data_IF_647208021085
#
_entry.id   IF_647208021085
#
_cell.length_a   1.000
_cell.length_b   1.000
_cell.length_c   1.000
_cell.angle_alpha   90.00
_cell.angle_beta   90.00
_cell.angle_gamma   90.00
#
_symmetry.space_group_name_H-M   'P 1'
#
loop_
_entity.id
_entity.type
_entity.pdbx_description
1 polymer ?
#
# COMPACT_ATOMS: atom_id res chain seq x y z
N UNK A 1 23.40 1.40 -4.28
CA UNK A 1 24.15 0.37 -5.82
C UNK A 1 22.95 -0.03 -6.45
N UNK A 2 21.85 -0.32 -6.22
CA UNK A 2 21.21 -0.75 -7.10
C UNK A 2 20.37 -0.23 -8.20
N UNK A 3 20.17 1.36 -7.51
CA UNK A 3 19.64 2.39 -8.57
C UNK A 3 20.39 2.82 -9.85
N UNK A 4 21.67 2.02 -10.23
CA UNK A 4 22.48 2.40 -10.99
C UNK A 4 22.49 0.95 -12.04
N UNK A 5 21.76 0.17 -11.93
CA UNK A 5 21.76 -0.70 -12.85
C UNK A 5 20.92 -0.54 -13.98
N UNK A 6 20.93 -1.22 -14.86
CA UNK A 6 20.31 -0.83 -16.35
C UNK A 6 18.96 -0.96 -16.06
N UNK A 7 18.16 -0.38 -16.38
CA UNK A 7 16.33 0.29 -16.81
C UNK A 7 15.81 -0.89 -16.57
N UNK A 8 15.82 -1.52 -17.61
CA UNK A 8 15.22 -3.06 -17.54
C UNK A 8 15.18 -3.84 -16.04
N UNK A 9 16.32 -4.10 -15.92
CA UNK A 9 16.94 -5.24 -14.76
C UNK A 9 16.36 -4.64 -13.62
N UNK A 10 16.50 -3.10 -13.21
CA UNK A 10 16.07 -2.39 -12.09
C UNK A 10 14.26 -2.69 -12.16
N UNK A 11 13.81 -2.58 -13.13
CA UNK A 11 12.27 -2.66 -13.29
C UNK A 11 11.67 -3.93 -13.02
N UNK A 12 12.34 -5.27 -13.03
CA UNK A 12 12.37 -6.14 -13.31
C UNK A 12 11.81 -6.85 -11.43
N UNK A 13 13.31 -6.00 -11.23
CA UNK A 13 13.57 -6.41 -9.58
C UNK A 13 12.82 -5.65 -8.65
N UNK A 14 12.56 -4.36 -9.49
CA UNK A 14 11.24 -3.73 -8.56
C UNK A 14 9.86 -4.45 -8.78
N UNK A 15 9.47 -4.81 -9.87
CA UNK A 15 8.13 -5.56 -10.15
C UNK A 15 8.26 -6.96 -9.19
N UNK A 16 9.12 -7.44 -9.18
CA UNK A 16 9.19 -8.47 -8.65
C UNK A 16 9.13 -8.49 -6.93
N UNK A 17 9.79 -7.44 -6.52
CA UNK A 17 9.73 -6.78 -4.99
C UNK A 17 8.29 -6.68 -4.68
N UNK A 18 7.57 -5.79 -5.29
CA UNK A 18 6.15 -5.37 -5.54
C UNK A 18 4.86 -6.41 -5.67
N UNK A 19 5.49 -7.08 -6.50
CA UNK A 19 4.70 -8.59 -6.51
C UNK A 19 4.64 -8.94 -5.11
N UNK A 20 5.99 -9.72 -4.73
CA UNK A 20 6.29 -10.44 -3.57
C UNK A 20 5.87 -10.05 -2.60
N UNK A 21 5.48 -8.22 -2.30
CA UNK A 21 4.99 -7.96 -0.95
C UNK A 21 3.45 -7.52 -1.19
N UNK A 22 2.74 -7.42 -2.17
CA UNK A 22 1.35 -8.22 -2.59
C UNK A 22 0.88 -9.27 -2.55
N UNK A 23 1.81 -10.39 -2.91
CA UNK A 23 1.16 -12.06 -2.26
C UNK A 23 1.15 -11.84 -0.86
N UNK A 24 2.35 -11.08 -0.13
CA UNK A 24 2.87 -11.89 0.83
C UNK A 24 1.35 -10.89 2.01
N UNK A 25 1.08 -9.62 1.51
CA UNK A 25 -0.19 -8.75 2.00
C UNK A 25 -1.53 -9.59 1.80
N UNK A 26 -1.74 -10.36 1.12
CA UNK A 26 -2.98 -10.99 0.29
C UNK A 26 -3.66 -12.30 1.28
N UNK A 27 -2.53 -12.65 1.89
CA UNK A 27 -2.83 -14.19 2.62
C UNK A 27 -3.17 -13.53 4.16
N UNK A 28 -2.67 -13.11 4.92
CA UNK A 28 -3.47 -12.06 6.10
C UNK A 28 -4.37 -11.35 5.80
N UNK A 29 -4.84 -10.48 4.50
CA UNK A 29 -6.41 -9.95 4.58
C UNK A 29 -7.09 -10.54 4.53
N UNK A 30 -6.58 -11.68 3.24
CA UNK A 30 -8.09 -12.36 2.96
C UNK A 30 -8.59 -13.68 4.23
N UNK A 31 -7.47 -13.85 5.04
CA UNK A 31 -7.85 -14.48 6.13
C UNK A 31 -8.85 -13.31 7.12
N UNK A 32 -8.68 -12.53 7.23
CA UNK A 32 -9.06 -11.29 7.95
C UNK A 32 -10.34 -11.46 7.92
N UNK A 33 -10.40 -11.29 6.46
CA UNK A 33 -11.27 -10.62 5.66
C UNK A 33 -12.68 -11.72 5.93
N UNK A 34 -12.75 -13.28 5.48
CA UNK A 34 -13.13 -14.72 5.71
C UNK A 34 -13.24 -14.65 7.36
N UNK A 35 -12.57 -14.04 8.15
CA UNK A 35 -13.21 -13.84 9.78
C UNK A 35 -14.00 -13.24 10.02
N UNK A 36 -14.20 -11.76 9.14
CA UNK A 36 -14.77 -10.64 10.00
C UNK A 36 -16.20 -11.51 9.05
N UNK A 37 -16.30 -12.10 8.09
CA UNK A 37 -17.28 -12.57 7.17
C UNK A 37 -18.15 -13.11 8.30
N UNK A 38 -17.75 -13.93 8.40
CA UNK A 38 -17.78 -15.54 9.49
C UNK A 38 -19.02 -15.15 10.63
N UNK A 39 -18.89 -13.86 11.43
CA UNK A 39 -19.13 -13.56 12.82
C UNK A 39 -20.15 -11.74 12.30
N UNK A 40 -21.46 -11.97 12.54
CA UNK A 40 -22.21 -10.70 12.35
C UNK A 40 -21.89 -9.86 13.51
N UNK A 41 -21.01 -9.70 14.61
CA UNK A 41 -21.02 -9.38 16.06
C UNK A 41 -20.39 -8.16 15.39
N UNK A 42 -21.02 -6.78 16.08
CA UNK A 42 -20.57 -5.85 15.54
C UNK A 42 -18.89 -5.13 16.36
N UNK A 43 -18.42 -5.72 17.68
CA UNK A 43 -17.29 -4.81 17.79
C UNK A 43 -16.08 -6.03 17.30
N UNK A 44 -16.53 -7.42 17.01
CA UNK A 44 -15.61 -8.30 16.36
C UNK A 44 -15.84 -7.62 14.23
N UNK A 45 -16.52 -6.81 13.86
CA UNK A 45 -16.30 -6.70 12.40
C UNK A 45 -15.60 -5.35 12.28
N UNK A 46 -15.88 -4.83 13.73
CA UNK A 46 -14.97 -3.45 13.94
C UNK A 46 -13.60 -3.75 14.05
N UNK A 47 -13.16 -4.55 15.20
CA UNK A 47 -11.38 -5.19 15.53
C UNK A 47 -11.32 -5.76 13.78
N UNK A 48 -11.87 -6.69 12.82
CA UNK A 48 -11.12 -7.12 11.77
C UNK A 48 -11.11 -5.53 11.01
N UNK A 49 -12.31 -4.63 10.93
CA UNK A 49 -12.06 -3.55 9.90
C UNK A 49 -10.90 -2.85 10.46
N UNK A 50 -10.13 -2.57 11.39
CA UNK A 50 -9.34 -1.86 12.20
C UNK A 50 -7.74 -2.68 11.53
N UNK A 51 -8.30 -3.99 11.79
CA UNK A 51 -6.87 -5.11 11.28
C UNK A 51 -6.79 -5.10 9.79
N UNK A 52 -7.50 -5.10 8.78
CA UNK A 52 -7.81 -4.73 7.47
C UNK A 52 -6.99 -3.53 7.75
N UNK A 53 -7.04 -2.73 7.90
CA UNK A 53 -7.05 -0.96 7.24
C UNK A 53 -5.37 -1.40 7.89
N UNK A 54 -4.80 -1.99 8.94
CA UNK A 54 -3.60 -2.01 9.40
C UNK A 54 -2.43 -2.87 8.51
N UNK A 55 -3.02 -3.82 7.91
CA UNK A 55 -2.85 -4.48 7.25
C UNK A 55 -2.41 -3.40 5.54
N UNK A 56 -3.44 -3.06 5.11
CA UNK A 56 -3.49 -1.96 4.33
C UNK A 56 -1.91 -1.18 4.01
N UNK A 57 -2.11 -0.24 5.11
CA UNK A 57 -1.30 0.81 5.23
C UNK A 57 0.36 -0.26 5.42
N UNK A 58 0.38 -1.22 6.24
CA UNK A 58 2.06 -1.84 6.10
C UNK A 58 2.00 -2.29 4.61
N UNK A 59 0.85 -2.55 3.87
CA UNK A 59 1.76 -2.79 2.63
C UNK A 59 1.67 -1.44 1.42
N UNK A 60 1.04 -0.66 2.01
CA UNK A 60 1.52 0.78 0.97
C UNK A 60 3.47 1.10 1.73
N UNK A 61 3.31 1.04 2.96
CA UNK A 61 4.53 1.74 3.45
C UNK A 61 5.87 0.22 3.08
N UNK A 62 5.40 -0.61 2.82
CA UNK A 62 6.25 -1.60 2.21
C UNK A 62 6.72 -1.39 0.57
N UNK A 63 5.57 -1.18 -0.43
CA UNK A 63 5.80 -0.30 -1.54
C UNK A 63 6.28 0.67 -1.29
N UNK A 64 6.34 1.77 -0.54
CA UNK A 64 7.02 3.02 -0.84
C UNK A 64 8.34 2.63 -0.46
N UNK A 65 8.36 1.89 0.68
CA UNK A 65 10.47 1.30 0.97
C UNK A 65 10.85 0.68 -0.12
N UNK A 66 10.17 -0.19 -0.79
CA UNK A 66 10.88 -0.66 -2.30
C UNK A 66 10.88 0.31 -3.32
N UNK A 67 10.06 1.50 -3.86
CA UNK A 67 10.70 2.58 -4.60
C UNK A 67 10.91 3.15 -4.30
N UNK A 68 11.13 3.42 -2.98
CA UNK A 68 12.81 4.70 -2.72
C UNK A 68 13.93 3.78 -2.62
N UNK A 69 13.94 2.77 -2.49
CA UNK A 69 15.58 1.88 -2.48
C UNK A 69 15.44 1.58 -3.82
N UNK A 70 14.43 1.50 -4.78
CA UNK A 70 14.83 1.09 -6.06
C UNK A 70 14.88 1.96 -7.52
N UNK A 71 14.08 2.79 -7.10
CA UNK A 71 13.62 4.59 -7.52
C UNK A 71 14.37 5.62 -7.71
N UNK A 72 14.52 6.71 -7.99
CA UNK A 72 15.15 7.80 -7.88
C UNK A 72 13.71 9.12 -8.08
N UNK A 73 12.66 8.35 -6.85
CA UNK A 73 11.48 9.57 -7.08
C UNK A 73 11.84 11.29 -6.42
N UNK A 74 11.82 11.74 -7.04
CA UNK A 74 11.54 13.19 -6.78
C UNK A 74 9.88 13.96 -6.30
N UNK A 75 9.42 13.83 -5.25
CA UNK A 75 8.11 14.08 -5.05
C UNK A 75 8.18 15.65 -4.96
N UNK A 76 6.87 16.05 -5.84
CA UNK A 76 6.83 17.43 -5.67
C UNK A 76 5.05 17.35 -5.29
N UNK A 77 4.87 18.00 -3.86
CA UNK A 77 3.95 17.48 -3.04
C UNK A 77 3.23 18.82 -2.88
N UNK A 78 2.28 19.28 -2.77
CA UNK A 78 1.46 20.63 -2.78
C UNK A 78 -0.10 20.47 -2.23
N UNK A 79 -0.11 21.67 -1.08
CA UNK A 79 -1.82 21.77 -0.89
C UNK A 79 -2.11 20.68 0.07
N UNK A 80 -0.87 20.48 1.11
CA UNK A 80 -1.23 19.46 2.32
C UNK A 80 -1.56 20.24 3.50
N UNK A 81 -0.81 21.48 3.06
CA UNK A 81 -1.77 22.28 4.58
C UNK A 81 -3.22 22.30 4.93
N UNK A 82 -3.69 21.65 6.27
CA UNK A 82 -4.92 21.74 7.09
C UNK A 82 -5.88 20.14 6.64
N UNK A 83 -4.39 19.53 6.34
CA UNK A 83 -5.32 18.05 5.69
C UNK A 83 -5.06 17.59 7.53
N UNK A 84 -5.49 16.25 8.12
CA UNK A 84 -5.71 16.04 9.80
C UNK A 84 -5.51 14.61 9.06
N UNK A 85 -4.69 13.60 9.96
CA UNK A 85 -4.97 12.34 9.49
C UNK A 85 -6.62 11.53 10.66
N UNK A 86 -7.10 12.87 11.28
CA UNK A 86 -8.21 12.19 11.88
C UNK A 86 -9.58 12.58 11.28
N UNK A 87 -9.96 12.88 9.87
CA UNK A 87 -10.60 13.22 8.82
C UNK A 87 -11.05 12.20 7.72
N UNK A 88 -11.96 12.03 7.21
CA UNK A 88 -12.23 11.95 6.11
C UNK A 88 -11.99 12.39 5.18
N UNK A 89 -11.56 12.28 3.46
CA UNK A 89 -11.49 12.81 2.38
C UNK A 89 -11.43 12.23 1.36
N UNK A 90 -12.70 12.53 0.33
CA UNK A 90 -12.40 12.15 -1.08
C UNK A 90 -10.97 12.30 -1.87
N UNK A 91 -10.52 11.49 -1.84
CA UNK A 91 -9.41 11.59 -2.96
C UNK A 91 -9.69 11.09 -4.64
N UNK A 92 -9.47 12.68 -5.46
CA UNK A 92 -9.86 12.26 -6.28
C UNK A 92 -8.26 12.27 -7.35
N UNK A 93 -8.15 11.39 -8.10
CA UNK A 93 -6.82 11.73 -9.08
C UNK A 93 -6.96 11.31 -10.05
N UNK A 94 -6.38 11.05 -11.04
CA UNK A 94 -6.09 10.58 -12.78
C UNK A 94 -5.52 9.50 -12.31
N UNK A 95 -5.85 8.22 -13.32
CA UNK A 95 -4.74 6.76 -13.84
C UNK A 95 -4.33 6.69 -14.30
N UNK A 96 -2.70 7.12 -13.71
CA UNK A 96 -1.58 7.32 -15.16
C UNK A 96 -0.93 6.04 -15.20
N UNK A 97 -0.31 5.16 -13.90
CA UNK A 97 0.49 4.09 -13.21
C UNK A 97 -0.25 2.96 -12.72
N UNK A 98 0.15 1.98 -12.54
CA UNK A 98 -0.33 0.55 -11.60
C UNK A 98 0.85 1.07 -10.22
N UNK A 99 1.55 1.91 -9.78
CA UNK A 99 1.82 2.43 -9.02
C UNK A 99 1.48 3.54 -8.55
N UNK A 100 -0.19 4.35 -8.46
CA UNK A 100 -0.57 4.88 -8.48
C UNK A 100 -1.48 4.78 -7.19
N UNK A 101 -1.84 3.54 -6.39
CA UNK A 101 -2.17 2.83 -6.12
C UNK A 101 -1.35 2.14 -4.54
#
# INVERSE_FOLDING_TARGET
MIKRLPAPLLGAITGLLLLGNLLGALVPFFAVTLAKFALPLPAWRERCSETLVRIAERWIDANSRILESTQSIRWDIRGLAGLSPQRWYLIVSNHISTVDI
#
